data_IF_420800659280
#
_entry.id   IF_420800659280
#
_cell.length_a   1.000
_cell.length_b   1.000
_cell.length_c   1.000
_cell.angle_alpha   90.00
_cell.angle_beta   90.00
_cell.angle_gamma   90.00
#
_symmetry.space_group_name_H-M   'P 1'
#
loop_
_entity.id
_entity.type
_entity.pdbx_description
1 polymer ?
#
# COMPACT_ATOMS: atom_id res chain seq x y z
N UNK A 1 6.89 -33.60 -12.63
CA UNK A 1 7.20 -33.02 -11.61
C UNK A 1 7.75 -31.75 -11.44
N UNK A 2 6.92 -30.86 -11.58
CA UNK A 2 7.42 -29.28 -11.65
C UNK A 2 8.27 -28.63 -10.91
N UNK A 3 9.18 -27.86 -11.61
CA UNK A 3 10.18 -27.37 -10.84
C UNK A 3 10.09 -25.63 -11.16
N UNK A 4 9.54 -25.03 -10.06
CA UNK A 4 9.10 -23.37 -10.29
C UNK A 4 11.08 -23.24 -9.74
N UNK A 5 11.13 -22.34 -11.25
CA UNK A 5 12.62 -21.55 -11.24
C UNK A 5 12.02 -20.44 -10.95
N UNK A 6 12.15 -19.67 -9.49
CA UNK A 6 12.37 -18.12 -9.56
C UNK A 6 13.62 -17.34 -10.32
N UNK A 7 13.41 -16.71 -10.99
CA UNK A 7 13.85 -15.77 -11.57
C UNK A 7 14.68 -14.79 -10.91
N UNK A 8 15.89 -14.84 -9.94
CA UNK A 8 17.40 -14.62 -10.58
C UNK A 8 17.37 -12.98 -10.21
N UNK A 9 17.89 -12.86 -8.57
CA UNK A 9 18.95 -11.81 -8.43
C UNK A 9 20.62 -12.25 -8.78
N UNK A 10 20.88 -11.26 -9.39
CA UNK A 10 22.18 -11.42 -10.52
C UNK A 10 23.14 -10.61 -9.43
N UNK A 11 24.24 -11.64 -8.62
CA UNK A 11 25.83 -11.51 -8.47
C UNK A 11 26.03 -9.78 -7.79
N UNK A 12 26.70 -10.11 -6.40
CA UNK A 12 28.03 -9.74 -6.33
C UNK A 12 28.34 -10.51 -5.46
N UNK A 13 29.62 -11.71 -5.63
CA UNK A 13 30.18 -12.17 -4.22
C UNK A 13 31.23 -11.00 -3.95
N UNK A 14 31.13 -11.61 -1.94
CA UNK A 14 31.90 -11.28 -0.88
C UNK A 14 32.44 -12.20 0.17
N UNK A 15 33.94 -12.06 -0.41
CA UNK A 15 33.96 -13.19 1.11
C UNK A 15 33.65 -12.83 2.44
N UNK A 16 33.00 -13.39 3.34
CA UNK A 16 33.08 -13.90 4.73
C UNK A 16 33.66 -12.35 5.54
N UNK A 17 32.53 -12.01 6.20
CA UNK A 17 32.17 -11.20 7.39
C UNK A 17 30.95 -10.54 7.43
N UNK A 18 29.41 -10.89 7.03
CA UNK A 18 28.28 -10.46 6.50
C UNK A 18 27.00 -10.86 7.29
N UNK A 19 27.11 -11.01 8.58
CA UNK A 19 25.17 -11.31 9.41
C UNK A 19 24.87 -10.08 9.40
N UNK A 20 25.04 -8.99 9.14
CA UNK A 20 24.92 -7.67 9.39
C UNK A 20 24.45 -6.58 8.15
N UNK A 21 24.25 -6.67 6.64
CA UNK A 21 24.32 -6.13 6.07
C UNK A 21 22.63 -6.63 5.31
N UNK A 22 21.87 -5.54 5.62
CA UNK A 22 20.12 -5.87 4.78
C UNK A 22 20.17 -5.79 3.26
N UNK A 23 19.43 -6.56 2.78
CA UNK A 23 19.34 -6.18 1.50
C UNK A 23 18.26 -5.37 0.85
N UNK A 24 18.40 -4.34 0.18
CA UNK A 24 17.10 -3.41 -0.29
C UNK A 24 16.32 -4.14 -1.24
N UNK A 25 14.84 -4.41 -0.95
CA UNK A 25 14.17 -5.36 -2.41
C UNK A 25 14.02 -4.50 -3.54
N UNK A 26 14.19 -4.38 -4.95
CA UNK A 26 14.64 -3.79 -6.29
C UNK A 26 12.94 -2.97 -5.79
N UNK A 27 12.40 -3.08 -5.17
CA UNK A 27 10.99 -2.27 -5.30
C UNK A 27 11.48 -0.49 -4.65
N UNK A 28 12.09 -0.43 -3.78
CA UNK A 28 12.64 0.65 -3.04
C UNK A 28 13.94 1.17 -3.06
N UNK A 29 13.11 3.15 -3.59
CA UNK A 29 14.25 4.08 -4.08
C UNK A 29 14.46 5.04 -2.55
N UNK A 30 15.21 4.86 -1.23
CA UNK A 30 15.18 5.42 -0.36
C UNK A 30 16.08 6.60 -0.82
N UNK A 31 15.38 7.92 -0.37
CA UNK A 31 15.95 9.31 -0.74
C UNK A 31 16.43 10.28 0.39
N UNK A 32 15.94 10.02 1.70
CA UNK A 32 16.61 10.79 2.82
C UNK A 32 15.20 10.15 4.29
N UNK A 33 15.57 11.53 5.17
CA UNK A 33 14.78 11.77 6.77
C UNK A 33 14.24 12.76 7.02
N UNK A 34 12.85 12.91 7.06
CA UNK A 34 12.26 13.71 7.27
C UNK A 34 12.33 14.10 8.99
N UNK A 35 12.31 15.53 9.46
CA UNK A 35 12.37 15.97 10.82
C UNK A 35 10.86 15.75 11.31
N UNK A 36 9.86 15.57 10.85
CA UNK A 36 8.48 15.78 11.45
C UNK A 36 7.80 16.50 12.24
N UNK A 37 8.60 17.65 13.08
CA UNK A 37 8.34 17.90 13.98
C UNK A 37 8.53 19.58 14.09
N UNK A 38 8.86 20.44 13.00
CA UNK A 38 8.96 21.38 12.80
C UNK A 38 8.23 22.36 11.69
N UNK A 39 7.44 21.92 10.48
CA UNK A 39 6.82 22.27 9.56
C UNK A 39 5.66 22.58 10.61
N UNK A 40 4.42 24.10 9.73
CA UNK A 40 3.54 24.10 9.73
C UNK A 40 2.44 22.99 9.39
N UNK A 41 1.90 22.05 9.67
CA UNK A 41 1.56 21.30 9.71
C UNK A 41 -0.46 21.69 9.39
N UNK A 42 -0.26 22.24 8.34
CA UNK A 42 -1.69 22.68 7.49
C UNK A 42 -2.27 20.93 6.37
N UNK A 43 -2.86 20.57 7.20
CA UNK A 43 -3.62 19.41 6.14
C UNK A 43 -3.77 20.10 4.74
N UNK A 44 -3.89 19.22 3.68
CA UNK A 44 -4.24 19.60 2.11
C UNK A 44 -5.58 20.04 2.56
N UNK A 45 -6.37 21.12 1.78
CA UNK A 45 -7.44 20.93 1.70
C UNK A 45 -8.15 20.20 0.53
N UNK A 46 -9.43 19.25 1.39
CA UNK A 46 -10.19 18.25 0.38
C UNK A 46 -10.07 19.04 -1.10
N UNK A 47 -10.42 18.31 -1.78
CA UNK A 47 -10.84 18.60 -3.50
C UNK A 47 -12.50 18.22 -3.20
N UNK A 48 -13.27 19.05 -3.70
CA UNK A 48 -14.71 18.73 -3.62
C UNK A 48 -14.91 17.70 -5.16
N UNK A 49 -14.22 17.40 -6.36
CA UNK A 49 -13.83 15.91 -6.93
C UNK A 49 -12.31 15.90 -7.00
N UNK A 50 -12.13 14.91 -7.34
CA UNK A 50 -10.67 14.45 -7.75
C UNK A 50 -9.57 15.68 -7.38
N UNK A 51 -8.64 15.54 -6.45
CA UNK A 51 -7.81 16.64 -6.08
C UNK A 51 -6.31 15.87 -7.03
N UNK A 52 -5.65 14.69 -6.84
CA UNK A 52 -4.44 14.20 -7.37
C UNK A 52 -4.27 14.32 -8.72
N UNK A 53 -3.18 15.20 -9.11
CA UNK A 53 -2.57 14.73 -10.24
C UNK A 53 -1.83 13.78 -10.40
N UNK A 54 -2.13 12.77 -11.35
CA UNK A 54 -0.39 11.96 -11.48
C UNK A 54 0.32 12.67 -13.02
N UNK A 55 1.57 13.04 -12.86
CA UNK A 55 2.38 13.58 -14.28
C UNK A 55 3.24 11.82 -14.42
N UNK A 56 2.84 11.38 -15.71
CA UNK A 56 3.37 10.19 -16.63
C UNK A 56 5.19 10.92 -16.93
N UNK A 57 6.66 10.32 -16.65
CA UNK A 57 7.21 10.75 -17.29
C UNK A 57 7.85 9.48 -18.58
N UNK A 58 8.17 9.50 -19.55
CA UNK A 58 8.33 8.45 -19.90
C UNK A 58 9.68 8.10 -20.45
N UNK A 59 10.08 6.42 -19.42
CA UNK A 59 11.28 6.55 -20.09
C UNK A 59 11.63 5.36 -20.86
N UNK A 60 10.68 5.31 -21.71
CA UNK A 60 11.06 4.32 -22.94
C UNK A 60 9.48 3.58 -23.35
N UNK A 61 9.27 3.41 -24.57
CA UNK A 61 8.16 2.89 -24.85
C UNK A 61 6.70 3.17 -24.53
N UNK A 62 6.58 4.02 -24.25
CA UNK A 62 5.24 5.06 -23.24
C UNK A 62 5.56 6.32 -24.19
N UNK A 63 5.38 7.15 -25.52
CA UNK A 63 5.75 7.86 -26.00
C UNK A 63 3.91 8.40 -26.41
N UNK A 64 3.93 9.60 -26.38
CA UNK A 64 2.45 10.05 -26.62
C UNK A 64 1.44 9.68 -28.07
N UNK A 65 0.62 8.81 -28.03
CA UNK A 65 -0.29 8.35 -29.18
C UNK A 65 0.09 6.56 -29.14
N UNK A 66 0.82 6.25 -28.24
CA UNK A 66 1.05 4.57 -28.10
C UNK A 66 -0.41 4.22 -27.33
N UNK A 67 -0.43 2.55 -27.47
CA UNK A 67 -1.60 2.02 -26.20
C UNK A 67 -1.25 2.20 -25.05
N UNK A 68 0.16 2.02 -24.88
CA UNK A 68 0.89 2.08 -23.71
C UNK A 68 0.69 3.21 -22.84
N UNK A 69 0.94 4.29 -23.25
CA UNK A 69 0.63 5.43 -23.11
C UNK A 69 -0.84 5.68 -22.67
N UNK A 70 -2.01 5.31 -23.51
CA UNK A 70 -2.91 5.75 -23.45
C UNK A 70 -3.73 4.73 -22.14
N UNK A 71 -3.05 3.37 -21.77
CA UNK A 71 -3.14 3.21 -20.67
C UNK A 71 -2.90 3.57 -19.26
N UNK A 72 -1.68 3.72 -19.71
CA UNK A 72 -1.26 4.58 -18.68
C UNK A 72 -1.96 5.62 -17.79
N UNK A 73 -2.47 6.38 -18.79
CA UNK A 73 -3.29 7.55 -18.52
C UNK A 73 -4.51 7.09 -17.95
N UNK A 74 -5.88 6.03 -18.50
CA UNK A 74 -6.34 5.97 -17.94
C UNK A 74 -6.39 4.84 -16.24
N UNK A 75 -5.16 4.31 -16.28
CA UNK A 75 -4.78 3.84 -15.02
C UNK A 75 -4.97 4.97 -13.89
N UNK A 76 -3.61 6.06 -14.41
CA UNK A 76 -3.58 7.08 -13.36
C UNK A 76 -4.95 7.75 -13.14
N UNK A 77 -5.85 8.29 -14.21
CA UNK A 77 -7.20 8.74 -13.76
C UNK A 77 -8.17 7.96 -13.30
N UNK A 78 -8.01 6.47 -13.30
CA UNK A 78 -8.87 6.15 -11.83
C UNK A 78 -8.44 6.14 -10.34
N UNK A 79 -7.17 6.47 -10.23
CA UNK A 79 -7.14 6.97 -8.30
C UNK A 79 -7.18 8.63 -8.46
N UNK A 80 -6.49 9.41 -9.81
CA UNK A 80 -6.84 11.00 -9.43
C UNK A 80 -8.80 11.07 -10.00
N UNK A 81 -9.36 10.17 -10.18
CA UNK A 81 -10.84 10.25 -9.84
C UNK A 81 -11.55 10.02 -8.45
N UNK A 82 -10.29 9.13 -8.06
CA UNK A 82 -11.03 8.87 -6.29
C UNK A 82 -10.05 9.51 -5.11
N UNK A 83 -8.90 9.80 -5.21
CA UNK A 83 -8.12 10.38 -4.22
C UNK A 83 -8.34 12.07 -4.50
N UNK A 84 -8.61 12.40 -3.14
CA UNK A 84 -9.28 14.00 -2.73
C UNK A 84 -7.92 15.06 -2.43
N UNK A 85 -6.79 14.63 -2.28
CA UNK A 85 -5.65 15.33 -2.24
C UNK A 85 -5.00 15.71 -2.69
N UNK A 86 -4.74 17.16 -3.43
CA UNK A 86 -4.26 18.18 -4.34
C UNK A 86 -3.59 18.40 -4.47
N UNK A 87 -2.72 17.20 -4.69
CA UNK A 87 -1.12 16.78 -4.87
C UNK A 87 -0.79 16.58 -6.00
N UNK A 88 0.52 16.56 -6.67
CA UNK A 88 1.36 16.40 -8.03
C UNK A 88 1.99 14.84 -7.64
N UNK A 89 1.67 13.82 -8.32
CA UNK A 89 2.09 12.62 -8.01
C UNK A 89 3.44 12.53 -9.81
N UNK A 90 4.30 12.35 -9.17
CA UNK A 90 5.15 12.02 -10.32
C UNK A 90 5.53 10.68 -10.67
N UNK A 91 5.45 9.85 -12.16
CA UNK A 91 5.87 8.01 -12.17
C UNK A 91 6.55 8.31 -13.49
N UNK A 92 7.69 8.03 -13.70
CA UNK A 92 8.38 7.41 -14.35
C UNK A 92 7.40 6.21 -14.81
N UNK A 93 7.65 6.48 -16.39
CA UNK A 93 6.90 4.74 -16.88
C UNK A 93 7.17 4.39 -18.20
N UNK A 94 7.91 2.96 -17.79
CA UNK A 94 8.45 2.07 -19.49
C UNK A 94 7.52 1.05 -19.91
N UNK A 95 7.72 0.84 -20.89
CA UNK A 95 7.52 -0.07 -21.37
C UNK A 95 8.07 -0.97 -22.85
N UNK A 96 8.66 -2.22 -22.05
CA UNK A 96 9.96 -2.69 -22.68
C UNK A 96 9.96 -4.45 -21.94
N UNK A 97 11.66 -4.88 -22.40
CA UNK A 97 10.85 -6.25 -22.10
C UNK A 97 11.76 -6.34 -20.81
N UNK A 98 10.85 -7.26 -19.67
CA UNK A 98 11.27 -7.35 -18.25
C UNK A 98 11.38 -9.24 -18.02
N UNK A 99 11.87 -9.28 -16.91
CA UNK A 99 12.05 -10.61 -16.74
C UNK A 99 10.78 -12.08 -17.21
N UNK A 100 10.81 -12.94 -17.34
CA UNK A 100 9.97 -14.23 -17.61
C UNK A 100 9.06 -14.25 -16.04
N UNK A 101 7.77 -13.74 -17.12
CA UNK A 101 6.63 -13.99 -16.19
C UNK A 101 6.04 -12.55 -15.36
N UNK A 102 6.95 -11.38 -15.30
CA UNK A 102 6.99 -10.37 -14.81
C UNK A 102 5.78 -9.42 -16.10
N UNK A 103 4.39 -9.12 -15.47
CA UNK A 103 3.73 -8.42 -16.21
C UNK A 103 4.01 -7.03 -16.28
N UNK A 104 4.28 -6.57 -14.52
CA UNK A 104 4.23 -4.94 -14.69
C UNK A 104 5.28 -5.52 -13.28
N UNK A 105 6.18 -4.31 -12.67
CA UNK A 105 6.96 -3.94 -11.72
C UNK A 105 6.63 -2.50 -11.76
N UNK A 106 6.65 -2.39 -9.94
CA UNK A 106 7.35 -0.93 -9.26
C UNK A 106 8.36 -0.56 -8.76
N UNK A 107 9.05 0.48 -8.77
CA UNK A 107 10.15 0.47 -7.22
C UNK A 107 8.88 2.60 -6.99
N UNK A 108 9.19 2.11 -5.85
CA UNK A 108 8.50 3.06 -5.18
C UNK A 108 9.57 4.64 -4.22
N UNK A 109 10.06 5.85 -4.61
CA UNK A 109 10.40 6.55 -4.28
C UNK A 109 10.02 6.86 -2.60
N UNK A 110 11.20 6.95 -1.73
CA UNK A 110 10.60 6.58 -0.57
C UNK A 110 11.34 7.88 0.35
N UNK A 111 10.83 8.04 1.59
CA UNK A 111 12.24 8.83 2.73
C UNK A 111 11.72 7.92 4.51
N UNK A 112 11.93 8.44 5.12
CA UNK A 112 12.23 8.05 6.45
C UNK A 112 11.35 9.29 7.25
N UNK A 113 10.64 8.74 8.04
CA UNK A 113 9.56 9.95 9.09
C UNK A 113 9.69 9.30 10.65
N UNK A 114 9.86 10.20 11.66
CA UNK A 114 9.84 9.38 13.21
C UNK A 114 8.32 8.87 12.63
N UNK A 115 8.34 8.12 13.93
CA UNK A 115 6.78 7.06 14.02
C UNK A 115 5.83 8.28 14.53
N UNK A 116 6.39 9.19 15.99
CA UNK A 116 5.60 10.11 16.26
C UNK A 116 5.16 11.66 15.30
N UNK A 117 6.52 11.89 14.52
CA UNK A 117 6.01 12.32 13.39
C UNK A 117 5.18 12.42 12.07
N UNK A 118 5.04 11.29 11.91
CA UNK A 118 4.00 10.49 11.26
C UNK A 118 2.97 10.01 11.97
N UNK A 119 2.46 9.83 13.33
CA UNK A 119 0.94 9.81 14.03
C UNK A 119 0.58 11.61 14.03
N UNK A 120 1.34 12.57 14.01
CA UNK A 120 1.21 13.58 14.28
C UNK A 120 0.81 14.42 12.61
N UNK A 121 1.32 13.99 11.62
CA UNK A 121 0.33 14.78 10.39
C UNK A 121 -0.61 13.58 10.29
N UNK A 122 -0.90 12.19 9.92
CA UNK A 122 -1.88 11.49 10.04
C UNK A 122 -3.13 12.30 11.44
N UNK A 123 -2.84 12.35 12.57
CA UNK A 123 -4.01 13.01 13.23
C UNK A 123 -4.38 14.29 12.90
N UNK A 124 -3.25 15.18 11.97
CA UNK A 124 -4.14 16.53 11.66
C UNK A 124 -4.79 16.34 10.17
N UNK A 125 -4.18 15.34 9.74
CA UNK A 125 -4.79 15.25 8.37
C UNK A 125 -6.39 14.14 7.94
N UNK A 126 -6.27 13.64 8.81
CA UNK A 126 -7.66 12.83 9.45
C UNK A 126 -8.81 13.40 9.07
N UNK A 127 -9.69 12.72 8.27
CA UNK A 127 -10.80 13.97 7.28
C UNK A 127 -12.30 12.99 7.47
N UNK A 128 -11.83 11.06 7.39
CA UNK A 128 -12.97 10.33 7.49
C UNK A 128 -13.03 10.09 8.80
N UNK A 129 -14.10 8.93 9.15
CA UNK A 129 -14.33 8.33 10.61
C UNK A 129 -13.46 7.05 10.23
N UNK A 130 -12.81 6.56 8.95
CA UNK A 130 -11.91 5.29 9.30
C UNK A 130 -10.46 5.84 9.37
N UNK A 131 -10.05 7.23 8.94
CA UNK A 131 -8.84 8.13 9.54
C UNK A 131 -8.83 8.05 11.25
N UNK A 132 -9.95 8.84 11.61
CA UNK A 132 -10.16 8.68 13.14
C UNK A 132 -9.98 7.19 13.88
N UNK A 133 -10.40 5.97 13.60
CA UNK A 133 -9.95 4.62 13.97
C UNK A 133 -8.87 4.55 13.50
N UNK A 134 -8.12 4.87 12.58
CA UNK A 134 -6.79 4.25 12.20
C UNK A 134 -5.84 5.11 13.10
N UNK A 135 -5.94 6.12 13.55
CA UNK A 135 -5.07 7.48 14.26
C UNK A 135 -5.38 7.06 15.22
N UNK A 136 -6.40 6.85 16.50
CA UNK A 136 -7.14 6.65 17.58
C UNK A 136 -6.31 5.13 18.15
N UNK A 137 -6.18 4.21 16.85
CA UNK A 137 -5.27 2.90 17.37
C UNK A 137 -3.44 3.11 17.46
N UNK A 138 -2.94 4.10 17.00
CA UNK A 138 -1.66 4.18 16.74
C UNK A 138 -0.89 4.88 18.60
N UNK A 139 -0.46 3.70 18.97
CA UNK A 139 0.17 4.40 20.10
C UNK A 139 0.56 5.62 20.36
N UNK A 140 0.41 6.15 21.65
CA UNK A 140 1.31 7.20 22.06
C UNK A 140 2.28 7.23 22.67
N UNK A 141 3.44 8.51 22.04
CA UNK A 141 4.82 8.45 22.55
C UNK A 141 5.61 8.50 21.01
N UNK A 142 6.75 7.93 21.28
CA UNK A 142 8.14 7.83 20.28
C UNK A 142 8.09 6.95 19.03
N UNK A 143 7.76 5.63 19.48
CA UNK A 143 7.73 4.38 19.37
C UNK A 143 6.17 3.61 19.29
N UNK A 144 6.41 2.84 17.89
CA UNK A 144 5.84 1.68 17.77
C UNK A 144 6.01 0.20 17.88
N UNK A 145 5.47 -0.61 18.84
CA UNK A 145 5.67 -2.09 19.24
C UNK A 145 5.02 -2.66 17.79
N UNK A 146 5.41 -3.99 17.36
CA UNK A 146 5.11 -5.05 16.54
C UNK A 146 5.50 -6.30 16.92
N UNK A 147 5.11 -7.09 16.14
CA UNK A 147 5.76 -8.88 16.80
C UNK A 147 6.77 -8.72 15.03
N UNK A 148 7.74 -9.31 15.17
CA UNK A 148 9.30 -9.69 14.47
C UNK A 148 9.63 -10.88 14.53
N UNK A 149 9.84 -11.44 13.27
CA UNK A 149 10.80 -12.68 12.89
C UNK A 149 12.24 -12.44 13.10
N UNK A 150 13.18 -11.34 13.63
CA UNK A 150 14.28 -11.08 13.77
C UNK A 150 14.03 -11.03 15.40
N UNK A 151 14.83 -11.53 16.11
CA UNK A 151 14.70 -12.07 17.45
C UNK A 151 15.78 -10.86 18.59
N UNK A 152 15.65 -10.26 19.49
CA UNK A 152 16.22 -9.64 20.47
C UNK A 152 16.68 -8.12 19.77
N UNK A 153 17.35 -7.36 19.82
CA UNK A 153 18.07 -6.30 19.71
C UNK A 153 19.21 -6.39 18.87
N UNK A 154 18.73 -6.44 17.58
CA UNK A 154 19.58 -6.87 16.44
C UNK A 154 20.39 -5.80 16.01
N UNK A 155 20.87 -4.47 16.86
CA UNK A 155 21.02 -3.53 16.05
C UNK A 155 22.78 -3.41 15.23
N UNK A 156 23.38 -3.17 14.34
CA UNK A 156 24.81 -3.54 14.13
C UNK A 156 25.81 -3.83 15.27
N UNK A 157 26.44 -4.90 15.00
CA UNK A 157 27.69 -4.96 15.95
C UNK A 157 27.41 -5.32 17.58
N UNK A 158 26.01 -5.93 17.51
CA UNK A 158 25.57 -7.02 18.74
C UNK A 158 26.27 -8.03 18.72
N UNK A 159 27.19 -8.78 19.16
CA UNK A 159 27.29 -10.46 19.06
C UNK A 159 26.26 -11.10 19.07
N UNK A 160 24.65 -10.75 19.37
CA UNK A 160 24.02 -12.21 19.90
C UNK A 160 23.07 -11.88 18.26
N UNK A 161 23.08 -10.94 17.35
CA UNK A 161 22.15 -10.86 16.44
C UNK A 161 21.65 -12.29 15.81
N UNK A 162 21.23 -12.56 15.45
CA UNK A 162 20.90 -14.19 15.20
C UNK A 162 19.82 -13.57 13.53
N UNK A 163 20.14 -14.60 12.75
CA UNK A 163 19.62 -14.56 11.19
C UNK A 163 18.08 -14.21 11.25
N UNK A 164 17.13 -13.19 10.60
CA UNK A 164 15.94 -13.39 10.60
C UNK A 164 15.66 -14.81 10.51
N UNK A 165 14.34 -14.98 11.03
CA UNK A 165 13.62 -16.42 10.81
C UNK A 165 12.22 -16.53 11.35
N UNK A 166 11.88 -17.46 10.03
CA UNK A 166 10.45 -17.41 10.02
C UNK A 166 9.81 -18.52 11.70
N UNK A 167 10.27 -19.04 12.26
CA UNK A 167 10.00 -20.12 13.25
C UNK A 167 10.02 -18.86 14.40
N UNK A 168 10.85 -17.53 14.75
CA UNK A 168 10.63 -16.84 15.20
C UNK A 168 9.11 -15.50 15.31
N UNK A 169 8.75 -15.52 16.63
CA UNK A 169 7.58 -14.33 16.48
C UNK A 169 7.72 -13.52 17.54
N UNK A 170 8.45 -12.66 17.82
CA UNK A 170 8.80 -11.91 18.85
C UNK A 170 8.13 -10.92 18.97
N UNK A 171 7.67 -10.16 20.26
CA UNK A 171 7.21 -8.78 20.15
C UNK A 171 8.74 -7.86 20.29
N UNK A 172 8.78 -7.11 19.12
CA UNK A 172 9.96 -5.89 19.02
C UNK A 172 9.19 -5.03 19.51
N UNK A 173 9.31 -3.97 20.92
CA UNK A 173 9.56 -3.01 21.58
C UNK A 173 10.56 -2.48 21.84
N UNK A 174 11.96 -2.49 21.78
CA UNK A 174 13.04 -2.04 22.47
C UNK A 174 13.78 -0.99 21.85
N UNK A 175 12.85 -0.16 21.11
CA UNK A 175 13.27 1.11 20.77
C UNK A 175 14.74 1.78 20.15
N UNK A 176 14.86 0.44 18.87
CA UNK A 176 15.73 0.74 18.11
C UNK A 176 14.89 0.92 17.02
N UNK A 177 16.18 1.66 16.00
CA UNK A 177 15.36 2.57 14.80
C UNK A 177 14.04 2.38 13.84
N UNK A 178 14.03 1.07 14.21
CA UNK A 178 12.10 0.34 13.85
C UNK A 178 11.28 0.96 13.71
N UNK A 179 11.25 1.09 15.70
CA UNK A 179 10.17 1.50 16.57
C UNK A 179 10.16 2.97 16.28
N UNK A 180 11.40 3.46 16.55
CA UNK A 180 11.11 5.08 16.20
C UNK A 180 11.01 5.38 14.91
N UNK A 181 11.53 5.32 13.57
CA UNK A 181 10.93 5.91 12.28
C UNK A 181 10.06 4.73 11.33
N UNK A 182 9.83 4.85 10.23
CA UNK A 182 8.79 4.56 9.23
C UNK A 182 9.12 4.78 8.27
N UNK A 183 9.17 4.01 7.12
CA UNK A 183 9.51 4.03 5.79
C UNK A 183 7.91 4.67 4.92
N UNK A 184 8.30 5.82 4.35
CA UNK A 184 6.98 6.31 3.76
C UNK A 184 7.03 6.57 2.54
N UNK A 185 6.29 6.16 1.22
CA UNK A 185 6.45 6.92 0.22
C UNK A 185 6.30 7.88 -0.28
N UNK A 186 7.33 9.02 -1.24
CA UNK A 186 7.17 10.23 -1.09
C UNK A 186 5.62 10.97 -1.76
N UNK A 187 4.75 10.07 -2.40
CA UNK A 187 3.36 10.24 -2.64
C UNK A 187 2.91 10.62 -1.25
N UNK A 188 2.71 9.38 -0.59
CA UNK A 188 2.26 10.02 1.03
C UNK A 188 2.71 10.94 1.31
N UNK A 189 3.88 11.10 1.61
CA UNK A 189 4.06 12.08 2.54
C UNK A 189 3.67 13.39 1.58
N UNK A 190 3.56 13.76 0.13
CA UNK A 190 2.73 14.65 -0.07
C UNK A 190 1.01 14.80 0.16
N UNK A 191 0.75 13.85 0.45
CA UNK A 191 -0.63 13.85 0.66
C UNK A 191 -1.16 14.23 2.08
N UNK A 192 -0.08 13.72 2.75
CA UNK A 192 0.18 14.32 4.39
C UNK A 192 0.45 15.66 4.37
N UNK A 193 0.91 16.17 3.27
CA UNK A 193 0.79 18.20 3.54
C UNK A 193 2.38 18.21 3.99
N UNK A 194 3.11 17.43 3.00
CA UNK A 194 4.86 17.77 3.57
C UNK A 194 5.50 17.65 2.07
N UNK A 195 6.54 18.12 2.24
CA UNK A 195 7.36 18.61 0.82
C UNK A 195 8.54 17.09 1.27
N UNK A 196 8.11 16.51 0.08
CA UNK A 196 9.56 14.99 0.27
C UNK A 196 11.18 15.42 0.17
N UNK A 197 11.99 14.68 0.94
CA UNK A 197 12.88 14.94 0.27
C UNK A 197 13.77 14.28 -0.97
N UNK A 198 13.98 14.74 -1.75
CA UNK A 198 14.33 13.90 -3.17
C UNK A 198 16.14 14.00 -3.08
N UNK A 199 17.05 12.91 -3.13
CA UNK A 199 18.47 12.65 -3.51
C UNK A 199 18.49 13.85 -4.50
N UNK A 200 20.07 14.63 -4.65
CA UNK A 200 20.41 15.04 -5.80
C UNK A 200 20.49 14.23 -7.62
N UNK A 201 20.41 12.96 -7.04
CA UNK A 201 20.42 12.12 -8.52
C UNK A 201 18.51 12.20 -9.11
N UNK A 202 17.89 12.18 -8.56
CA UNK A 202 16.35 12.23 -8.69
C UNK A 202 16.60 13.74 -8.78
N UNK A 203 16.43 14.17 -10.17
CA UNK A 203 16.24 15.51 -10.70
C UNK A 203 14.97 15.79 -11.08
N UNK A 204 14.26 14.75 -11.56
CA UNK A 204 12.81 14.56 -11.92
C UNK A 204 11.75 14.60 -10.40
N UNK A 205 12.58 14.47 -9.40
CA UNK A 205 11.56 14.28 -7.86
C UNK A 205 10.44 13.05 -8.69
N UNK A 206 10.67 12.31 -9.27
CA UNK A 206 10.02 11.20 -9.19
C UNK A 206 9.90 10.57 -7.86
N UNK A 207 7.90 9.99 -7.61
CA UNK A 207 7.75 9.61 -6.51
C UNK A 207 7.80 7.87 -6.62
N UNK A 208 7.61 7.29 -7.80
CA UNK A 208 7.67 6.15 -8.53
C UNK A 208 8.54 5.96 -9.85
N UNK A 209 8.64 4.34 -10.31
CA UNK A 209 8.88 4.03 -11.16
C UNK A 209 8.17 2.55 -11.72
N UNK A 210 7.21 2.87 -12.69
CA UNK A 210 6.33 1.89 -13.27
C UNK A 210 6.97 1.58 -14.67
N UNK A 211 7.32 -0.37 -14.42
CA UNK A 211 7.44 -1.22 -15.48
C UNK A 211 6.71 -1.65 -15.87
N UNK A 212 6.49 -1.73 -17.45
CA UNK A 212 5.77 -3.03 -17.82
C UNK A 212 6.32 -3.95 -19.20
N UNK A 213 6.05 -5.07 -19.32
CA UNK A 213 6.30 -5.89 -19.96
C UNK A 213 5.67 -5.74 -21.21
N UNK A 214 6.47 -5.43 -22.59
CA UNK A 214 6.09 -5.64 -23.63
C UNK A 214 6.08 -7.08 -24.68
N UNK A 215 6.30 -8.37 -23.47
CA UNK A 215 6.24 -9.38 -24.04
C UNK A 215 4.72 -10.38 -23.72
N UNK A 216 4.28 -9.51 -23.42
CA UNK A 216 2.65 -10.10 -23.30
C UNK A 216 1.75 -9.65 -24.01
N UNK A 217 0.41 -10.07 -23.88
CA UNK A 217 -0.88 -9.57 -24.71
C UNK A 217 -1.39 -8.82 -23.75
N UNK A 218 -1.89 -7.78 -24.28
CA UNK A 218 -2.17 -6.45 -23.75
C UNK A 218 -3.60 -6.48 -24.40
N UNK A 219 -4.61 -6.23 -23.52
CA UNK A 219 -5.88 -5.45 -23.69
C UNK A 219 -5.73 -3.57 -22.91
N UNK A 220 -5.20 -2.74 -24.00
CA UNK A 220 -5.08 -1.40 -23.73
C UNK A 220 -6.06 -0.26 -23.30
N UNK A 221 -7.60 -1.18 -23.82
CA UNK A 221 -8.53 -0.31 -23.57
C UNK A 221 -9.95 -1.41 -23.51
N UNK A 222 -10.80 -0.97 -22.09
CA UNK A 222 -11.58 -1.10 -21.51
C UNK A 222 -12.97 -0.94 -21.77
N UNK A 223 -13.23 -0.34 -23.03
CA UNK A 223 -14.53 0.43 -23.21
C UNK A 223 -15.53 -0.56 -24.10
N UNK A 224 -15.17 -1.72 -23.89
CA UNK A 224 -15.86 -2.71 -25.15
C UNK A 224 -15.69 -4.17 -24.43
N UNK A 225 -15.25 -4.09 -22.66
CA UNK A 225 -14.59 -5.31 -21.88
C UNK A 225 -13.61 -5.54 -22.03
N UNK A 226 -12.95 -6.81 -21.62
CA UNK A 226 -11.62 -7.16 -21.17
C UNK A 226 -11.86 -8.94 -22.62
N UNK A 227 -10.83 -8.67 -23.28
CA UNK A 227 -10.72 -10.30 -24.41
C UNK A 227 -10.28 -10.96 -23.01
N UNK A 228 -11.02 -12.49 -23.53
CA UNK A 228 -10.11 -13.29 -22.31
C UNK A 228 -9.00 -13.78 -22.87
N UNK A 229 -8.71 -13.68 -24.00
CA UNK A 229 -6.88 -13.64 -24.37
C UNK A 229 -6.08 -12.94 -24.26
N UNK A 230 -6.41 -11.79 -23.58
CA UNK A 230 -5.90 -10.61 -23.55
C UNK A 230 -5.43 -10.07 -21.90
N UNK A 231 -4.99 -9.58 -21.65
CA UNK A 231 -4.38 -9.13 -20.20
C UNK A 231 -5.16 -7.63 -19.49
N UNK A 232 -5.71 -7.40 -18.66
CA UNK A 232 -6.24 -5.86 -18.54
C UNK A 232 -4.68 -4.80 -18.03
N UNK A 233 -4.58 -4.10 -19.23
CA UNK A 233 -3.64 -3.31 -18.39
C UNK A 233 -3.92 -2.22 -17.68
N UNK A 234 -4.99 -1.73 -17.91
CA UNK A 234 -5.31 -0.66 -17.34
C UNK A 234 -5.42 -1.06 -16.20
N UNK A 235 -6.33 -1.93 -15.85
CA UNK A 235 -6.36 -2.66 -14.73
C UNK A 235 -5.03 -3.03 -13.63
N UNK A 236 -4.00 -3.56 -14.28
CA UNK A 236 -2.68 -4.60 -13.90
C UNK A 236 -1.81 -2.65 -13.46
N UNK A 237 -1.63 -1.45 -14.27
CA UNK A 237 -1.29 -0.76 -14.37
C UNK A 237 -1.66 0.33 -13.05
N UNK A 238 -2.93 0.50 -12.59
CA UNK A 238 -3.55 0.70 -11.30
C UNK A 238 -2.96 0.18 -10.44
N UNK A 239 -3.04 -1.10 -10.54
CA UNK A 239 -2.61 -2.00 -9.17
C UNK A 239 -0.97 -1.58 -8.79
N UNK A 240 -0.07 -1.58 -10.05
CA UNK A 240 1.04 -0.75 -9.68
C UNK A 240 1.28 0.61 -9.36
N UNK A 241 0.60 1.35 -9.65
CA UNK A 241 0.69 2.98 -9.19
C UNK A 241 0.29 2.80 -7.71
N UNK A 242 -0.74 2.26 -7.24
CA UNK A 242 -1.09 1.38 -5.98
C UNK A 242 0.04 1.43 -5.02
N UNK A 243 1.33 0.60 -5.79
CA UNK A 243 2.39 0.41 -4.76
C UNK A 243 3.01 1.69 -4.79
N UNK A 244 3.29 2.36 -5.76
CA UNK A 244 3.73 3.62 -5.97
C UNK A 244 3.16 4.62 -4.84
N UNK A 245 1.84 4.60 -4.87
CA UNK A 245 1.08 5.64 -3.53
C UNK A 245 1.20 5.44 -2.41
N UNK A 246 1.77 3.98 -1.79
CA UNK A 246 2.48 3.97 -0.66
C UNK A 246 1.66 2.16 -0.57
N UNK A 247 1.04 1.57 -0.87
CA UNK A 247 0.75 -0.15 -0.84
C UNK A 247 1.66 -0.62 -1.00
N UNK A 248 2.37 -0.47 -0.04
CA UNK A 248 3.80 -1.35 0.48
C UNK A 248 4.06 -2.16 1.57
N UNK A 249 4.50 -3.06 2.12
CA UNK A 249 4.82 -3.74 3.34
C UNK A 249 6.68 -4.35 3.68
N UNK A 250 6.84 -3.64 4.74
CA UNK A 250 8.33 -4.14 5.05
C UNK A 250 8.47 -5.76 5.12
N UNK A 251 7.84 -6.44 5.23
CA UNK A 251 7.85 -7.60 5.52
C UNK A 251 8.09 -8.12 4.46
N UNK A 252 7.78 -7.73 3.02
CA UNK A 252 8.53 -8.54 1.70
C UNK A 252 10.50 -8.09 2.31
N UNK A 253 10.64 -6.72 2.43
CA UNK A 253 12.62 -6.98 2.90
C UNK A 253 12.78 -8.21 4.05
N UNK A 254 12.19 -8.44 5.27
CA UNK A 254 12.13 -9.52 5.96
C UNK A 254 12.12 -10.69 5.62
N UNK A 255 10.97 -11.10 4.66
CA UNK A 255 10.78 -12.32 3.68
C UNK A 255 12.03 -12.56 2.77
N UNK A 256 12.48 -11.80 1.96
CA UNK A 256 13.90 -11.79 1.18
C UNK A 256 15.08 -12.12 2.22
N UNK A 257 15.25 -11.33 3.39
CA UNK A 257 16.52 -11.47 4.27
C UNK A 257 16.56 -12.40 5.12
N UNK A 258 15.16 -13.12 5.42
CA UNK A 258 15.33 -14.42 6.24
C UNK A 258 15.94 -15.47 5.03
N UNK A 259 15.35 -15.52 3.91
CA UNK A 259 15.55 -16.42 2.97
C UNK A 259 17.44 -16.54 2.62
N UNK A 260 18.13 -14.78 2.75
CA UNK A 260 19.44 -14.89 2.80
C UNK A 260 20.50 -15.16 3.98
N UNK A 261 19.54 -16.04 4.93
CA UNK A 261 20.17 -15.62 6.42
C UNK A 261 20.71 -14.25 6.96
N UNK A 262 19.58 -13.23 6.50
CA UNK A 262 20.51 -12.02 7.29
C UNK A 262 20.08 -11.53 8.63
N UNK A 263 20.39 -10.54 8.89
CA UNK A 263 19.70 -9.46 9.95
C UNK A 263 20.31 -8.54 10.03
N UNK A 264 19.54 -7.40 11.25
CA UNK A 264 19.51 -5.88 11.44
C UNK A 264 18.60 -5.46 10.64
N UNK A 265 17.92 -5.73 10.40
CA UNK A 265 16.38 -4.86 10.94
C UNK A 265 15.89 -4.01 11.78
N UNK A 266 16.35 -3.98 13.59
CA UNK A 266 16.17 -3.27 14.33
C UNK A 266 17.14 -2.11 13.94
N UNK A 267 17.84 -1.93 12.93
CA UNK A 267 19.06 -0.71 12.56
C UNK A 267 18.43 -0.40 11.90
N UNK A 268 17.25 -0.19 10.74
CA UNK A 268 17.05 0.59 9.84
C UNK A 268 15.25 0.77 10.03
N UNK A 269 14.63 1.76 9.21
CA UNK A 269 13.16 2.02 9.27
C UNK A 269 12.83 0.90 8.20
N UNK A 270 12.44 -0.06 8.38
CA UNK A 270 11.86 -1.23 7.35
C UNK A 270 9.92 -1.02 7.61
N UNK A 271 9.57 -1.32 8.44
CA UNK A 271 8.29 -0.90 8.38
C UNK A 271 7.68 0.09 7.72
N UNK A 272 6.48 0.39 6.87
CA UNK A 272 5.68 1.37 6.49
C UNK A 272 4.06 1.88 7.06
N UNK A 273 4.02 2.66 6.32
CA UNK A 273 2.59 2.67 6.91
C UNK A 273 1.52 2.18 6.92
N UNK A 274 1.38 1.36 5.64
CA UNK A 274 0.40 0.52 5.90
C UNK A 274 1.01 -0.82 7.09
N UNK A 275 1.85 -0.88 7.24
CA UNK A 275 2.15 -2.31 8.20
C UNK A 275 1.60 -1.79 9.88
N UNK A 276 1.29 -0.55 10.10
CA UNK A 276 0.68 0.26 11.44
C UNK A 276 -0.48 -0.64 11.25
N UNK A 277 -1.27 -1.02 10.43
CA UNK A 277 -2.37 -1.77 10.56
C UNK A 277 -3.15 -2.77 10.16
N UNK A 278 -1.22 -3.52 10.25
CA UNK A 278 -1.56 -5.11 9.69
C UNK A 278 -1.67 -5.60 11.12
N UNK A 279 -2.52 -6.40 11.64
CA UNK A 279 -2.66 -7.10 12.55
C UNK A 279 -2.73 -8.42 12.67
N UNK A 280 -2.92 -9.17 14.12
CA UNK A 280 -2.87 -10.89 14.14
C UNK A 280 -3.02 -11.00 15.80
N UNK A 281 -3.62 -11.95 15.88
CA UNK A 281 -4.27 -12.10 17.63
C UNK A 281 -2.42 -12.78 17.92
N UNK A 282 -1.88 -12.59 18.94
CA UNK A 282 -0.95 -12.78 19.13
C UNK A 282 -1.07 -12.80 21.29
N UNK A 283 -0.80 -14.45 21.66
CA UNK A 283 -0.89 -14.29 22.92
C UNK A 283 -2.28 -13.20 23.67
N UNK A 284 -3.53 -13.76 22.64
CA UNK A 284 -4.77 -13.81 23.13
C UNK A 284 -5.01 -12.10 22.94
N UNK A 285 -4.27 -11.28 22.53
CA UNK A 285 -4.35 -9.58 22.13
C UNK A 285 -3.89 -9.24 20.56
N UNK A 286 -4.52 -8.33 19.83
CA UNK A 286 -4.57 -7.91 19.05
C UNK A 286 -3.19 -7.06 19.05
N UNK A 287 -2.19 -7.27 18.11
CA UNK A 287 -0.91 -7.11 17.92
C UNK A 287 -0.40 -6.81 16.64
N UNK A 288 0.47 -5.68 16.40
CA UNK A 288 0.58 -5.13 14.96
C UNK A 288 1.72 -6.63 14.81
N UNK A 289 1.70 -7.09 13.31
CA UNK A 289 2.50 -7.64 13.40
C UNK A 289 3.49 -7.90 11.92
N UNK A 290 4.50 -7.83 12.11
CA UNK A 290 5.19 -7.40 10.59
C UNK A 290 5.84 -8.85 10.55
N UNK A 291 5.43 -9.59 10.88
CA UNK A 291 5.81 -11.00 10.45
C UNK A 291 5.65 -12.08 9.36
N UNK A 292 6.61 -12.79 8.49
CA UNK A 292 6.01 -13.26 7.52
C UNK A 292 5.53 -14.22 8.19
N UNK A 293 4.66 -14.73 7.34
CA UNK A 293 3.36 -16.01 7.63
C UNK A 293 2.43 -15.73 8.38
N UNK A 294 2.05 -16.93 9.02
CA UNK A 294 1.06 -16.19 10.06
C UNK A 294 -0.34 -15.92 9.49
N UNK A 295 -1.23 -15.05 10.08
CA UNK A 295 -2.68 -14.77 9.68
C UNK A 295 -2.89 -12.96 9.66
N UNK A 296 -2.17 -12.47 8.91
CA UNK A 296 -2.36 -11.21 9.31
C UNK A 296 -3.39 -10.69 8.75
N UNK A 297 -4.23 -9.62 9.38
CA UNK A 297 -5.31 -8.82 8.44
C UNK A 297 -5.20 -7.28 8.60
N UNK A 298 -6.05 -6.76 7.87
CA UNK A 298 -5.83 -5.23 7.84
C UNK A 298 -6.95 -5.23 8.58
N UNK A 299 -6.76 -4.33 9.95
CA UNK A 299 -7.38 -3.74 10.93
C UNK A 299 -7.03 -2.27 11.07
N UNK A 300 -8.25 -1.50 11.06
CA UNK A 300 -7.85 0.15 11.86
C UNK A 300 -7.27 -0.12 12.67
N UNK A 301 -8.17 -0.53 13.82
CA UNK A 301 -7.77 -0.62 15.55
C UNK A 301 -7.46 -1.96 16.13
N UNK A 302 -6.71 -3.10 15.20
CA UNK A 302 -6.76 -4.24 16.14
C UNK A 302 -8.07 -5.19 15.99
N UNK A 303 -9.10 -4.46 15.88
CA UNK A 303 -10.76 -4.98 16.19
C UNK A 303 -10.86 -5.74 14.94
N UNK A 304 -11.61 -5.67 14.03
CA UNK A 304 -12.17 -6.65 13.05
C UNK A 304 -11.31 -6.19 11.85
N UNK A 305 -11.22 -7.58 11.60
CA UNK A 305 -10.50 -7.70 10.26
C UNK A 305 -11.47 -7.57 8.97
N UNK A 306 -10.83 -6.91 8.60
CA UNK A 306 -11.37 -6.10 7.41
C UNK A 306 -11.05 -6.47 6.07
N UNK A 307 -9.73 -6.95 5.59
CA UNK A 307 -9.00 -7.89 4.85
C UNK A 307 -8.23 -8.73 5.18
N UNK A 308 -7.60 -9.96 4.53
CA UNK A 308 -6.55 -10.56 4.73
C UNK A 308 -5.07 -10.28 4.03
N UNK A 309 -3.60 -10.18 4.66
CA UNK A 309 -2.79 -9.79 3.89
C UNK A 309 -2.19 -10.98 3.24
N UNK A 310 -1.04 -10.71 2.36
CA UNK A 310 -0.13 -12.14 2.01
C UNK A 310 0.82 -11.90 2.69
N UNK A 311 1.55 -13.10 2.71
CA UNK A 311 2.31 -13.57 4.27
C UNK A 311 3.85 -13.14 3.64
N UNK A 312 4.14 -13.31 1.90
CA UNK A 312 5.45 -13.10 1.99
C UNK A 312 5.59 -14.79 0.80
N UNK A 313 7.11 -13.77 -0.61
CA UNK A 313 6.96 -14.77 -1.49
C UNK A 313 7.76 -15.30 -1.53
N UNK A 314 8.65 -15.62 -0.81
CA UNK A 314 9.63 -17.36 -0.29
C UNK A 314 9.14 -17.71 1.03
N UNK A 315 9.10 -17.12 2.04
CA UNK A 315 8.68 -18.23 3.07
C UNK A 315 7.36 -17.96 3.90
N UNK A 316 6.54 -17.33 2.97
CA UNK A 316 5.03 -17.14 3.62
C UNK A 316 4.30 -18.06 2.33
N UNK A 317 2.95 -17.45 2.07
CA UNK A 317 1.81 -17.61 1.04
C UNK A 317 2.40 -18.05 -0.68
N UNK A 318 3.59 -17.68 -0.80
CA UNK A 318 4.47 -17.33 -2.07
C UNK A 318 3.53 -16.38 -2.64
N UNK A 319 3.54 -15.05 -1.86
CA UNK A 319 2.83 -13.52 -2.37
C UNK A 319 3.70 -12.51 -2.02
N UNK A 320 3.96 -11.77 -2.47
CA UNK A 320 4.40 -10.13 -1.71
C UNK A 320 3.56 -9.48 -0.65
N UNK A 321 3.61 -9.96 0.66
CA UNK A 321 2.74 -9.14 1.24
C UNK A 321 2.68 -7.77 1.32
N UNK A 322 3.37 -6.69 0.22
CA UNK A 322 2.81 -5.42 0.20
C UNK A 322 1.38 -5.48 -0.74
N UNK A 323 0.74 -7.08 -0.79
CA UNK A 323 -0.62 -7.45 -1.57
C UNK A 323 -1.95 -7.78 -0.72
N UNK A 324 -2.93 -7.65 -0.74
CA UNK A 324 -4.31 -8.45 -0.21
C UNK A 324 -3.58 -9.64 -0.06
N UNK A 325 -4.40 -10.83 0.75
CA UNK A 325 -4.70 -12.23 0.52
C UNK A 325 -5.18 -12.43 -1.11
N UNK A 326 -4.00 -13.41 -1.61
CA UNK A 326 -4.73 -13.95 -3.64
C UNK A 326 -5.74 -14.37 -3.19
N UNK A 327 -6.73 -14.29 -4.01
CA UNK A 327 -7.72 -14.80 -4.34
C UNK A 327 -7.45 -16.48 -4.69
N UNK A 328 -6.27 -17.18 -5.45
CA UNK A 328 -6.43 -18.05 -6.51
C UNK A 328 -6.01 -18.98 -4.79
N UNK A 329 -5.81 -17.98 -3.48
CA UNK A 329 -6.34 -19.12 -2.37
C UNK A 329 -6.98 -19.14 -1.64
N UNK A 330 -7.78 -17.97 -1.65
CA UNK A 330 -8.93 -17.90 -0.40
C UNK A 330 -10.39 -17.93 -1.63
N UNK A 331 -10.51 -18.18 -2.59
CA UNK A 331 -11.43 -17.60 -3.60
C UNK A 331 -12.46 -16.35 -3.89
N UNK A 332 -11.62 -15.57 -3.22
CA UNK A 332 -12.27 -14.06 -3.12
C UNK A 332 -11.57 -13.50 -3.18
N UNK A 333 -11.80 -12.46 -4.46
CA UNK A 333 -10.93 -11.25 -4.95
C UNK A 333 -11.18 -9.98 -3.74
N UNK A 334 -10.64 -9.28 -2.98
CA UNK A 334 -10.20 -8.76 -1.64
C UNK A 334 -10.32 -7.43 -2.60
N UNK A 335 -9.40 -6.82 -3.60
CA UNK A 335 -9.09 -5.61 -3.68
C UNK A 335 -7.98 -5.58 -4.95
N UNK A 336 -8.14 -4.28 -5.47
CA UNK A 336 -7.15 -4.41 -6.83
C UNK A 336 -5.73 -4.47 -6.85
N UNK A 337 -5.28 -4.84 -5.16
CA UNK A 337 -4.25 -4.94 -4.83
C UNK A 337 -3.64 -6.71 -4.78
N UNK A 338 -4.86 -7.25 -5.51
CA UNK A 338 -4.29 -8.88 -5.05
C UNK A 338 -3.26 -9.16 -5.90
N UNK A 339 -2.30 -10.40 -5.38
CA UNK A 339 -1.04 -9.88 -6.72
C UNK A 339 -1.53 -10.86 -7.88
N UNK A 340 -2.16 -11.16 -7.99
CA UNK A 340 -2.89 -11.86 -9.23
C UNK A 340 -3.84 -11.77 -10.59
N UNK A 341 -3.74 -11.33 -11.53
CA UNK A 341 -4.37 -10.51 -12.48
C UNK A 341 -5.72 -11.16 -12.75
N UNK A 342 -6.09 -12.52 -12.37
CA UNK A 342 -7.08 -13.60 -12.22
C UNK A 342 -8.23 -12.80 -11.21
N UNK A 343 -9.32 -12.91 -11.21
CA UNK A 343 -10.50 -13.10 -10.28
C UNK A 343 -10.03 -14.60 -9.91
N UNK A 344 -11.40 -15.12 -8.81
CA UNK A 344 -11.66 -16.43 -8.22
C UNK A 344 -12.08 -17.60 -9.81
N UNK A 345 -11.49 -18.48 -9.71
CA UNK A 345 -11.48 -19.89 -11.03
C UNK A 345 -10.94 -19.18 -12.23
N UNK A 346 -9.89 -18.12 -12.03
CA UNK A 346 -9.15 -17.97 -13.47
C UNK A 346 -9.62 -16.78 -14.51
N UNK A 347 -11.04 -16.40 -13.86
CA UNK A 347 -11.64 -15.31 -15.09
C UNK A 347 -10.53 -14.11 -14.85
N UNK A 348 -10.69 -13.89 -16.10
CA UNK A 348 -9.83 -12.35 -16.39
C UNK A 348 -11.11 -11.55 -15.99
N UNK A 349 -10.84 -10.29 -14.94
CA UNK A 349 -11.60 -9.41 -14.26
C UNK A 349 -11.33 -8.51 -14.63
N UNK A 350 -12.40 -6.86 -14.97
CA UNK A 350 -12.30 -5.74 -14.64
C UNK A 350 -11.84 -5.61 -13.33
N UNK A 351 -10.20 -4.96 -13.14
CA UNK A 351 -9.66 -5.08 -12.07
C UNK A 351 -9.98 -3.61 -11.94
N UNK A 352 -10.41 -3.49 -10.62
CA UNK A 352 -11.04 -1.67 -10.25
C UNK A 352 -10.48 -1.78 -8.41
N UNK A 353 -10.54 -0.89 -7.76
CA UNK A 353 -10.24 -0.62 -6.71
C UNK A 353 -11.57 -0.68 -6.08
N UNK A 354 -11.40 -1.47 -5.00
CA UNK A 354 -12.45 -1.99 -3.95
C UNK A 354 -12.67 -0.91 -3.15
N UNK A 355 -13.82 -1.20 -1.96
CA UNK A 355 -13.91 -0.46 -0.65
C UNK A 355 -13.12 -0.85 0.04
N UNK A 356 -12.18 -1.79 0.06
CA UNK A 356 -11.04 -2.49 1.10
C UNK A 356 -10.08 -1.53 0.83
N UNK A 357 -9.76 -1.41 -0.66
CA UNK A 357 -8.43 -1.00 -1.27
C UNK A 357 -8.56 0.72 -1.10
N UNK A 358 -9.71 1.46 -0.90
CA UNK A 358 -10.34 2.92 -0.75
C UNK A 358 -10.51 2.96 1.49
N UNK A 359 -10.59 2.03 1.67
CA UNK A 359 -9.84 2.41 3.31
C UNK A 359 -8.94 1.89 3.68
N UNK A 360 -7.85 1.35 3.19
CA UNK A 360 -6.42 0.90 3.42
C UNK A 360 -5.60 2.22 2.87
N UNK A 361 -6.29 3.25 1.19
CA UNK A 361 -5.91 4.15 1.35
C UNK A 361 -5.80 5.57 2.17
N UNK A 362 -7.21 5.36 2.62
CA UNK A 362 -7.52 6.37 3.43
C UNK A 362 -6.59 6.42 4.65
N UNK A 363 -6.90 5.01 5.60
CA UNK A 363 -5.73 4.93 6.61
C UNK A 363 -3.97 5.23 6.34
N UNK A 364 -3.81 5.37 5.35
CA UNK A 364 -2.40 5.39 5.05
C UNK A 364 -2.52 7.09 4.20
N UNK A 365 -3.14 7.74 4.78
CA UNK A 365 -2.90 8.72 4.55
C UNK A 365 -3.55 10.06 2.96
N UNK A 366 -4.17 9.68 2.53
CA UNK A 366 -5.07 9.92 1.21
C UNK A 366 -6.47 10.18 1.39
N UNK A 367 -6.95 11.44 1.17
CA UNK A 367 -8.34 11.59 0.98
C UNK A 367 -9.08 10.23 0.26
N UNK A 368 -10.30 9.83 0.54
CA UNK A 368 -10.93 9.45 -0.05
C UNK A 368 -12.46 9.81 0.47
N UNK A 369 -13.28 9.92 -0.81
CA UNK A 369 -14.79 9.98 -1.09
C UNK A 369 -15.67 8.40 -0.45
N UNK A 370 -15.23 8.01 0.93
CA UNK A 370 -15.78 6.28 1.05
C UNK A 370 -17.10 6.75 1.49
N UNK A 371 -17.98 6.90 1.41
CA UNK A 371 -19.22 6.96 2.24
C UNK A 371 -19.23 5.93 3.49
N UNK A 372 -19.48 6.82 5.03
CA UNK A 372 -18.98 5.90 5.87
C UNK A 372 -20.93 5.39 6.31
N UNK A 373 -21.41 4.25 6.77
CA UNK A 373 -22.06 3.49 6.84
C UNK A 373 -23.35 4.41 7.95
N UNK A 374 -22.91 5.40 8.71
CA UNK A 374 -23.57 6.06 9.28
C UNK A 374 -24.18 7.22 8.10
N UNK A 375 -23.70 7.57 6.98
CA UNK A 375 -24.12 8.32 6.31
C UNK A 375 -25.21 7.85 5.16
N UNK A 376 -24.94 6.54 5.03
CA UNK A 376 -26.03 5.64 4.25
C UNK A 376 -27.40 5.74 5.39
N UNK A 377 -27.15 5.18 6.36
CA UNK A 377 -28.20 5.25 7.22
C UNK A 377 -29.07 6.29 7.38
N UNK A 378 -28.22 7.76 7.66
CA UNK A 378 -28.77 9.27 7.87
C UNK A 378 -29.20 9.49 6.60
N UNK A 379 -29.15 8.80 5.29
CA UNK A 379 -29.85 9.37 3.98
C UNK A 379 -30.85 8.82 4.07
N UNK A 380 -30.69 7.09 4.27
CA UNK A 380 -31.74 6.19 3.99
C UNK A 380 -32.79 6.80 5.02
N UNK A 381 -32.80 6.98 6.15
CA UNK A 381 -33.33 7.70 7.59
C UNK A 381 -34.30 8.74 6.92
N UNK A 382 -33.51 9.69 6.26
CA UNK A 382 -33.76 11.25 5.76
C UNK A 382 -35.03 10.57 4.33
N UNK A 383 -34.81 10.12 3.42
CA UNK A 383 -35.38 9.76 2.47
C UNK A 383 -36.82 8.98 3.08
N UNK A 384 -36.64 8.25 4.11
CA UNK A 384 -37.80 7.33 4.90
C UNK A 384 -38.57 8.90 5.76
N UNK A 385 -37.96 9.65 6.10
CA UNK A 385 -38.68 10.90 7.00
C UNK A 385 -39.36 11.33 5.91
N UNK A 386 -39.05 11.69 4.32
CA UNK A 386 -39.74 12.74 3.02
C UNK A 386 -40.93 11.90 2.75
N UNK A 387 -40.51 10.77 2.88
CA UNK A 387 -41.24 9.64 2.32
C UNK A 387 -42.67 9.84 3.14
N UNK A 388 -42.46 8.89 4.34
CA UNK A 388 -43.48 9.23 5.26
C UNK A 388 -44.17 10.71 5.48
N UNK A 389 -43.54 11.87 5.55
CA UNK A 389 -44.05 13.31 5.29
C UNK A 389 -44.85 13.85 4.18
N UNK A 390 -44.72 13.19 3.03
CA UNK A 390 -45.62 13.39 1.95
C UNK A 390 -46.25 12.43 1.62
N UNK A 391 -46.22 10.96 2.22
CA UNK A 391 -47.52 10.30 2.18
C UNK A 391 -48.67 10.49 3.39
N UNK A 392 -48.29 11.69 4.32
CA UNK A 392 -49.34 11.98 5.49
C UNK A 392 -50.14 13.51 4.85
N UNK A 393 -49.05 14.45 3.88
CA UNK A 393 -49.90 15.55 3.25
C UNK A 393 -50.64 15.17 1.90
N UNK A 394 -51.00 13.77 1.76
CA UNK A 394 -51.99 13.14 0.63
C UNK A 394 -52.98 12.98 1.97
N UNK A 395 -53.03 12.56 2.85
CA UNK A 395 -54.53 12.44 3.38
C UNK A 395 -55.20 13.54 4.06
N UNK A 396 -55.15 14.55 4.09
CA UNK A 396 -55.62 15.76 4.39
C UNK A 396 -56.66 15.88 3.36
N UNK A 397 -57.98 15.02 3.56
CA UNK A 397 -59.07 15.14 3.05
C UNK A 397 -59.61 17.06 2.97
N UNK A 398 -59.89 17.60 2.07
CA UNK A 398 -60.73 18.81 1.79
C UNK A 398 -61.68 18.45 2.42
N UNK A 399 -62.68 19.19 3.51
CA UNK A 399 -63.71 18.73 4.10
C UNK A 399 -64.39 19.87 3.36
N UNK A 400 -65.70 20.01 2.55
CA UNK A 400 -66.34 21.15 1.62
C UNK A 400 -67.21 21.25 3.08
N UNK A 401 -67.60 22.42 3.52
CA UNK A 401 -68.91 22.65 4.58
C UNK A 401 -69.60 23.55 3.55
#
# INVERSE_FOLDING_TARGET
>A
MKKLLVAALCCASWTAAANASVIWEDDVDFQGSLSGSGAIVQAPPLAANGGLTIILNNTGGVEAGTQARAGFEAAAAIWSSILRDPVTIRLDVGFSQLGPNILGQTNSTTNNITYAGLRTLMAADAKSGYDLQAVNSLPLGATVSFLSNEAGNCVTNVPTCQAISTNSRTLDNDNTVDNLQIQINTAQVKALGLNPIYAASNVTQRDGLVAFSNQFNWDFDRSDGIDPALIDFVGVAAHEIGHALGFRSGVDLADVNANLNRAGLDAIAWGTVLDLFRYQTFNGAATRDWTIGGTPCFSLNGGTCIGNFSTGSVNGDLRQASHWKDDALTGTTLGIMDPTRSGFNGAITFLNPTQLDLIAFDAIGYDVAVPEPATWAMMIAGFAFVGAAARRRRNVAVSFA
#
